data_IF_797651128345
#
_entry.id   IF_797651128345
#
_cell.length_a   1.000
_cell.length_b   1.000
_cell.length_c   1.000
_cell.angle_alpha   90.00
_cell.angle_beta   90.00
_cell.angle_gamma   90.00
#
_symmetry.space_group_name_H-M   'P 1'
#
loop_
_entity.id
_entity.type
_entity.pdbx_description
1 polymer ?
#
# COMPACT_ATOMS: atom_id res chain seq x y z
N UNK A 1 57.64 -2.57 -36.56
CA UNK A 1 56.39 -2.27 -35.51
C UNK A 1 55.56 -3.32 -35.87
N UNK A 2 55.27 -3.28 -34.21
CA UNK A 2 54.54 -4.79 -34.18
C UNK A 2 52.85 -4.53 -34.27
N UNK A 3 52.40 -5.11 -35.27
CA UNK A 3 50.56 -5.10 -34.66
C UNK A 3 50.31 -5.61 -33.70
N UNK A 4 49.23 -4.78 -33.08
CA UNK A 4 48.61 -5.86 -31.80
C UNK A 4 47.38 -6.17 -32.49
N UNK A 5 47.30 -7.74 -32.38
CA UNK A 5 46.00 -8.05 -32.51
C UNK A 5 45.54 -8.53 -31.90
N UNK A 6 43.89 -9.43 -31.70
CA UNK A 6 43.09 -9.81 -30.85
C UNK A 6 43.43 -10.83 -29.63
N UNK A 7 44.33 -11.45 -30.46
CA UNK A 7 44.85 -12.73 -29.22
C UNK A 7 45.97 -12.14 -28.27
N UNK A 8 46.20 -10.55 -28.38
CA UNK A 8 46.90 -10.19 -27.39
C UNK A 8 46.16 -9.52 -26.37
N UNK A 9 45.19 -9.30 -26.40
CA UNK A 9 44.10 -8.47 -25.82
C UNK A 9 43.23 -9.02 -25.06
N UNK A 10 43.46 -9.02 -23.42
CA UNK A 10 42.49 -9.60 -22.64
C UNK A 10 41.26 -8.41 -22.54
N UNK A 11 39.71 -8.72 -22.12
CA UNK A 11 38.82 -8.48 -22.08
C UNK A 11 38.57 -8.34 -20.79
N UNK A 12 37.69 -7.43 -20.50
CA UNK A 12 36.97 -7.55 -18.88
C UNK A 12 36.23 -8.52 -18.62
N UNK A 13 36.25 -9.50 -17.69
CA UNK A 13 35.67 -10.77 -17.44
C UNK A 13 35.77 -11.76 -17.81
N UNK A 14 37.44 -12.17 -18.32
CA UNK A 14 38.10 -13.32 -18.57
C UNK A 14 38.96 -13.55 -17.58
N UNK A 15 38.91 -14.96 -17.09
CA UNK A 15 39.93 -15.75 -15.89
C UNK A 15 41.06 -16.12 -16.44
N UNK A 16 42.30 -15.60 -16.49
CA UNK A 16 43.67 -15.91 -16.54
C UNK A 16 43.53 -17.70 -15.76
N UNK A 17 43.79 -18.74 -16.73
CA UNK A 17 44.13 -19.84 -16.07
C UNK A 17 45.83 -20.12 -16.34
N UNK A 18 46.29 -21.07 -15.76
CA UNK A 18 47.67 -21.81 -15.82
C UNK A 18 48.65 -20.98 -16.51
N UNK A 19 48.58 -19.95 -15.61
CA UNK A 19 49.79 -18.63 -15.43
C UNK A 19 49.63 -17.97 -13.72
N UNK A 20 51.35 -18.01 -13.47
CA UNK A 20 50.99 -17.28 -12.01
C UNK A 20 51.22 -15.63 -11.53
N UNK A 21 51.22 -14.79 -12.63
CA UNK A 21 51.07 -13.59 -12.71
C UNK A 21 51.12 -13.21 -13.84
N UNK A 22 50.78 -11.68 -14.59
CA UNK A 22 50.76 -11.51 -15.58
C UNK A 22 51.07 -9.49 -15.82
N UNK A 23 51.84 -9.02 -16.60
CA UNK A 23 52.09 -7.78 -16.86
C UNK A 23 51.10 -7.36 -17.93
N UNK A 24 50.50 -6.30 -17.90
CA UNK A 24 49.56 -6.08 -19.05
C UNK A 24 49.45 -4.65 -18.82
N UNK A 25 49.18 -3.41 -19.66
CA UNK A 25 48.53 -2.35 -19.82
C UNK A 25 47.08 -2.08 -20.13
N UNK A 26 46.58 -1.38 -19.16
CA UNK A 26 45.21 -0.72 -19.81
C UNK A 26 44.73 -0.24 -20.65
N UNK A 27 44.59 -0.76 -21.46
CA UNK A 27 44.11 0.09 -23.17
C UNK A 27 42.61 0.64 -23.07
N UNK A 28 41.72 -0.08 -22.34
CA UNK A 28 40.43 0.53 -21.99
C UNK A 28 40.13 0.15 -20.93
N UNK A 29 39.09 0.93 -20.63
CA UNK A 29 38.81 1.48 -19.39
C UNK A 29 37.14 1.69 -19.25
N UNK A 30 36.51 1.14 -18.17
CA UNK A 30 34.57 1.51 -18.23
C UNK A 30 34.14 1.37 -19.03
N UNK A 31 33.20 2.64 -19.74
CA UNK A 31 32.23 2.53 -20.68
C UNK A 31 32.97 2.16 -22.00
N UNK A 32 34.10 2.15 -22.54
CA UNK A 32 34.84 2.03 -23.94
C UNK A 32 35.01 0.89 -23.74
N UNK A 33 34.89 -0.27 -22.75
CA UNK A 33 35.07 -1.55 -22.68
C UNK A 33 33.92 -2.44 -23.92
N UNK A 34 34.83 -3.13 -25.02
CA UNK A 34 34.16 -3.63 -25.73
C UNK A 34 32.68 -4.92 -24.95
N UNK A 35 32.80 -4.93 -23.91
CA UNK A 35 31.54 -5.69 -22.91
C UNK A 35 30.52 -4.81 -22.67
N UNK A 36 31.21 -3.46 -22.05
CA UNK A 36 29.90 -2.49 -22.02
C UNK A 36 29.22 -1.86 -22.93
N UNK A 37 30.06 -1.93 -24.28
CA UNK A 37 29.40 -1.10 -25.40
C UNK A 37 28.16 -2.58 -26.46
N UNK A 38 28.79 -3.33 -25.99
CA UNK A 38 27.95 -5.04 -26.07
C UNK A 38 26.44 -5.47 -25.10
N UNK A 39 27.15 -4.64 -23.81
CA UNK A 39 25.70 -4.76 -22.83
C UNK A 39 24.80 -3.63 -23.50
N UNK A 40 23.83 -3.66 -24.35
CA UNK A 40 23.00 -2.84 -24.39
C UNK A 40 22.31 -2.61 -23.53
N UNK A 41 21.49 -1.07 -23.59
CA UNK A 41 20.97 -0.90 -22.22
C UNK A 41 19.86 -1.46 -21.23
N UNK A 42 20.69 -1.66 -19.44
CA UNK A 42 19.41 -2.56 -18.88
C UNK A 42 17.58 -1.22 -19.14
N UNK A 43 17.03 -2.73 -20.15
CA UNK A 43 15.45 -1.91 -20.40
C UNK A 43 14.91 -3.02 -18.73
N UNK A 44 14.43 -1.64 -18.08
CA UNK A 44 13.78 -1.95 -16.81
C UNK A 44 12.88 -3.12 -17.28
N UNK A 45 12.19 -4.45 -16.75
CA UNK A 45 11.06 -4.73 -17.31
C UNK A 45 9.92 -4.48 -16.89
N UNK A 46 9.26 -3.75 -17.82
CA UNK A 46 8.04 -2.93 -17.24
C UNK A 46 7.46 -4.34 -17.27
N UNK A 47 6.83 -4.36 -16.45
CA UNK A 47 5.23 -5.53 -16.22
C UNK A 47 4.17 -5.57 -17.61
N UNK A 48 3.72 -6.36 -18.16
CA UNK A 48 3.01 -6.57 -18.96
C UNK A 48 1.88 -5.58 -18.28
N UNK A 49 1.23 -5.84 -17.29
CA UNK A 49 0.11 -5.23 -16.10
C UNK A 49 0.27 -3.16 -16.29
N UNK A 50 1.49 -2.65 -16.30
CA UNK A 50 1.22 -1.44 -16.74
C UNK A 50 0.57 -0.77 -18.01
N UNK A 51 0.96 -1.88 -19.20
CA UNK A 51 0.28 -1.42 -20.48
C UNK A 51 -1.09 -2.16 -20.69
N UNK A 52 -1.91 -2.90 -19.98
CA UNK A 52 -3.24 -2.85 -19.75
C UNK A 52 -3.59 -1.88 -18.68
N UNK A 53 -3.09 -0.95 -17.94
CA UNK A 53 -3.34 -0.20 -16.93
C UNK A 53 -3.60 1.58 -18.21
N UNK A 54 -2.41 1.48 -18.94
CA UNK A 54 -2.18 2.59 -19.49
C UNK A 54 -3.51 2.42 -20.47
N UNK A 55 -4.05 1.22 -21.33
CA UNK A 55 -5.15 1.17 -22.32
C UNK A 55 -6.34 1.66 -21.80
N UNK A 56 -6.51 1.28 -20.06
CA UNK A 56 -7.82 1.63 -19.62
C UNK A 56 -7.82 2.79 -19.57
N UNK A 57 -6.72 3.25 -19.03
CA UNK A 57 -6.41 5.23 -18.86
C UNK A 57 -6.28 6.01 -20.27
N UNK A 58 -6.43 5.64 -21.38
CA UNK A 58 -6.11 6.20 -22.65
C UNK A 58 -7.58 6.55 -23.36
N UNK A 59 -8.44 5.08 -23.05
CA UNK A 59 -9.96 4.76 -23.41
C UNK A 59 -10.67 6.09 -22.76
N UNK A 60 -10.54 5.77 -21.31
CA UNK A 60 -11.08 6.83 -20.46
C UNK A 60 -10.73 8.37 -20.71
N UNK A 61 -10.71 9.30 -21.66
CA UNK A 61 -10.07 10.95 -21.54
C UNK A 61 -10.07 11.73 -20.45
N UNK A 62 -9.19 11.61 -19.64
CA UNK A 62 -8.54 11.99 -18.97
C UNK A 62 -7.07 12.53 -18.42
N UNK A 63 -7.30 13.72 -18.04
CA UNK A 63 -5.82 14.49 -17.71
C UNK A 63 -5.24 14.14 -16.81
N UNK A 64 -3.59 13.66 -16.79
CA UNK A 64 -3.12 13.55 -15.66
C UNK A 64 -3.32 12.47 -14.73
N UNK A 65 -1.96 10.87 -15.02
CA UNK A 65 -1.86 10.04 -14.34
C UNK A 65 -2.06 10.19 -13.04
N UNK A 66 -1.74 11.38 -12.33
CA UNK A 66 -1.26 11.80 -10.80
C UNK A 66 -2.78 12.17 -10.35
N UNK A 67 -3.43 12.66 -11.42
CA UNK A 67 -4.89 12.57 -10.66
C UNK A 67 -5.64 11.49 -10.67
N UNK A 68 -5.59 10.66 -11.63
CA UNK A 68 -6.14 9.16 -10.92
C UNK A 68 -5.78 8.54 -10.17
N UNK A 69 -4.28 8.68 -9.46
CA UNK A 69 -4.00 8.06 -8.06
C UNK A 69 -4.28 8.09 -6.88
N UNK A 70 -5.08 9.84 -7.34
CA UNK A 70 -5.52 10.58 -6.11
C UNK A 70 -7.10 10.52 -6.02
N UNK A 71 -7.95 9.90 -7.08
CA UNK A 71 -9.28 9.77 -7.37
C UNK A 71 -9.51 8.11 -6.64
N UNK A 72 -8.76 7.46 -7.48
CA UNK A 72 -8.17 5.95 -6.49
C UNK A 72 -8.40 5.88 -5.60
N UNK A 73 -7.47 6.68 -4.68
CA UNK A 73 -7.15 6.48 -2.98
C UNK A 73 -8.81 6.77 -1.96
N UNK A 74 -9.15 8.31 -2.72
CA UNK A 74 -10.34 8.44 -2.29
C UNK A 74 -11.34 7.88 -2.40
N UNK A 75 -11.76 7.21 -3.46
CA UNK A 75 -13.14 6.25 -4.16
C UNK A 75 -12.65 4.70 -2.83
N UNK A 76 -11.45 4.30 -2.70
CA UNK A 76 -10.86 3.30 -1.66
C UNK A 76 -11.64 3.93 -0.46
N UNK A 77 -11.22 5.18 -0.25
CA UNK A 77 -11.00 5.45 1.09
C UNK A 77 -12.70 5.83 1.22
N UNK A 78 -13.41 5.94 0.34
CA UNK A 78 -15.32 6.09 0.74
C UNK A 78 -15.45 5.03 0.51
N UNK A 79 -14.97 3.81 0.16
CA UNK A 79 -16.03 2.48 0.69
C UNK A 79 -15.30 1.90 1.73
N UNK A 80 -14.31 2.23 2.47
CA UNK A 80 -13.30 1.50 3.63
C UNK A 80 -14.83 2.66 4.66
N UNK A 81 -14.97 3.72 4.66
CA UNK A 81 -15.79 4.76 5.36
C UNK A 81 -17.44 3.94 5.06
N UNK A 82 -17.35 3.63 4.28
CA UNK A 82 -19.11 3.20 4.11
C UNK A 82 -19.81 1.93 4.80
N UNK A 83 -18.61 0.87 4.06
CA UNK A 83 -18.74 -0.41 5.09
C UNK A 83 -18.11 -0.62 6.69
N UNK A 84 -17.39 0.11 6.68
CA UNK A 84 -17.40 1.05 8.22
C UNK A 84 -18.99 1.76 9.39
N UNK A 85 -19.26 2.37 8.38
CA UNK A 85 -20.37 3.19 8.77
C UNK A 85 -21.76 2.27 9.16
N UNK A 86 -21.73 1.13 8.05
CA UNK A 86 -22.72 -0.11 7.74
C UNK A 86 -22.37 -0.87 8.96
N UNK A 87 -21.31 -1.35 9.23
CA UNK A 87 -20.66 -2.66 10.94
C UNK A 87 -20.84 -1.91 12.22
N UNK A 88 -21.13 -0.61 12.03
CA UNK A 88 -21.01 0.38 13.39
C UNK A 88 -22.75 0.81 13.94
N UNK A 89 -23.25 0.60 12.20
CA UNK A 89 -25.19 0.94 12.34
C UNK A 89 -25.44 -0.59 13.14
N UNK A 90 -24.77 -1.79 12.00
CA UNK A 90 -25.26 -3.03 12.86
C UNK A 90 -25.51 -3.44 14.11
N UNK A 91 -23.85 -2.88 14.59
CA UNK A 91 -23.26 -3.27 16.23
C UNK A 91 -24.46 -2.49 17.15
N UNK A 92 -24.51 -1.31 16.34
CA UNK A 92 -25.76 -0.34 17.51
C UNK A 92 -27.07 -0.64 17.93
N UNK A 93 -27.60 -1.10 16.96
CA UNK A 93 -29.11 -1.81 16.82
C UNK A 93 -28.91 -3.04 17.05
N UNK A 94 -27.77 -3.89 17.01
CA UNK A 94 -27.73 -5.52 18.48
C UNK A 94 -27.79 -5.03 19.31
N UNK A 95 -27.13 -4.48 19.60
CA UNK A 95 -26.97 -3.63 21.29
C UNK A 95 -27.80 -3.17 21.62
N UNK A 96 -28.78 -2.14 20.90
CA UNK A 96 -30.15 -1.89 21.80
C UNK A 96 -31.13 -2.49 21.97
N UNK A 97 -31.17 -3.65 21.04
CA UNK A 97 -32.04 -4.52 21.22
C UNK A 97 -31.70 -5.88 22.07
N UNK A 98 -30.39 -6.63 22.49
CA UNK A 98 -29.62 -6.66 23.47
C UNK A 98 -29.84 -5.78 25.00
N UNK A 99 -29.79 -4.91 25.06
CA UNK A 99 -30.16 -3.79 25.71
C UNK A 99 -31.55 -4.04 26.60
N UNK A 100 -32.30 -3.89 25.39
CA UNK A 100 -33.68 -4.04 26.17
C UNK A 100 -34.04 -5.66 26.52
N UNK A 101 -33.56 -6.55 26.21
CA UNK A 101 -34.26 -7.90 26.26
C UNK A 101 -33.03 -8.38 27.68
N UNK A 102 -31.91 -8.16 27.27
CA UNK A 102 -31.13 -9.08 28.63
C UNK A 102 -30.60 -7.80 29.59
N UNK A 103 -30.25 -6.46 29.28
CA UNK A 103 -29.53 -5.71 30.35
C UNK A 103 -30.15 -5.03 31.19
N UNK A 104 -31.63 -5.56 30.93
CA UNK A 104 -32.88 -4.82 32.10
C UNK A 104 -32.34 -6.22 33.18
N UNK A 105 -31.78 -7.63 33.07
CA UNK A 105 -31.82 -8.65 33.67
C UNK A 105 -30.17 -8.53 34.78
N UNK A 106 -29.59 -7.74 34.05
CA UNK A 106 -27.87 -7.22 34.62
C UNK A 106 -27.47 -6.10 35.05
N UNK A 107 -28.86 -5.19 35.28
CA UNK A 107 -28.83 -4.13 36.02
C UNK A 107 -28.63 -4.87 38.01
N UNK A 108 -28.77 -6.16 38.04
CA UNK A 108 -28.52 -6.65 39.43
C UNK A 108 -27.02 -6.56 39.67
N UNK A 109 -26.23 -6.55 38.36
CA UNK A 109 -24.81 -7.11 38.64
C UNK A 109 -24.48 -5.39 38.87
N UNK A 110 -24.16 -4.84 37.13
CA UNK A 110 -24.12 -3.56 36.77
C UNK A 110 -25.05 -2.54 36.81
N UNK A 111 -24.87 -1.58 37.98
CA UNK A 111 -25.80 -0.67 37.94
C UNK A 111 -25.29 0.19 37.04
N UNK A 112 -26.61 0.53 36.07
CA UNK A 112 -26.45 2.38 35.57
C UNK A 112 -25.69 3.59 36.22
N UNK A 113 -24.91 4.24 35.18
CA UNK A 113 -24.50 5.70 36.09
C UNK A 113 -25.56 6.77 35.94
N UNK A 114 -26.13 7.49 36.88
CA UNK A 114 -27.33 8.53 36.77
C UNK A 114 -27.20 9.68 35.26
N UNK A 115 -26.75 9.09 34.68
CA UNK A 115 -26.69 9.71 32.76
C UNK A 115 -27.37 9.36 32.49
N UNK A 116 -28.01 7.98 32.63
CA UNK A 116 -28.88 7.13 32.07
C UNK A 116 -30.06 7.05 32.36
N UNK A 117 -31.11 7.26 32.12
CA UNK A 117 -32.42 7.36 32.55
C UNK A 117 -33.12 6.32 32.97
N UNK A 118 -33.65 6.18 34.07
CA UNK A 118 -34.43 5.06 34.57
C UNK A 118 -35.04 4.44 33.96
N UNK A 119 -36.33 4.95 32.71
CA UNK A 119 -36.68 4.45 32.30
C UNK A 119 -36.49 3.50 30.88
N UNK A 120 -36.87 2.13 30.94
CA UNK A 120 -36.06 1.18 30.38
C UNK A 120 -35.99 1.46 28.47
N UNK A 121 -36.77 2.43 27.63
CA UNK A 121 -36.15 2.48 26.53
C UNK A 121 -35.52 3.56 26.48
N UNK A 122 -35.66 4.77 27.17
CA UNK A 122 -34.68 5.92 26.97
C UNK A 122 -32.97 5.46 27.50
N UNK A 123 -33.21 4.44 28.71
CA UNK A 123 -31.57 3.89 28.99
C UNK A 123 -30.99 2.96 27.58
N UNK A 124 -32.04 2.16 26.92
CA UNK A 124 -31.30 1.54 26.13
C UNK A 124 -30.70 2.27 24.61
N UNK A 125 -31.86 3.15 24.55
CA UNK A 125 -31.24 4.32 23.46
C UNK A 125 -30.04 4.87 23.91
N UNK A 126 -30.04 5.70 24.40
CA UNK A 126 -29.12 6.35 25.41
C UNK A 126 -27.49 5.65 25.21
N UNK A 127 -27.57 3.93 26.02
CA UNK A 127 -26.28 3.51 25.44
C UNK A 127 -26.07 3.13 24.11
N UNK A 128 -27.27 2.47 23.07
CA UNK A 128 -26.80 2.17 22.08
C UNK A 128 -26.35 3.49 21.52
N UNK A 129 -26.38 4.46 21.57
CA UNK A 129 -25.82 5.60 20.97
C UNK A 129 -24.35 6.17 21.39
N UNK A 130 -24.14 5.68 22.55
CA UNK A 130 -22.82 5.70 23.13
C UNK A 130 -21.73 4.97 22.36
N UNK A 131 -22.24 3.80 22.69
CA UNK A 131 -21.43 2.35 22.01
C UNK A 131 -21.63 2.41 20.46
N UNK A 132 -22.36 3.22 19.33
CA UNK A 132 -22.39 3.55 18.53
C UNK A 132 -21.24 4.79 18.43
N UNK A 133 -20.56 5.93 19.21
CA UNK A 133 -19.31 6.88 19.04
C UNK A 133 -18.49 5.56 19.60
N UNK A 134 -18.44 5.14 20.67
CA UNK A 134 -17.41 3.89 20.85
C UNK A 134 -16.25 2.94 19.88
N UNK A 135 -17.73 2.39 19.29
CA UNK A 135 -17.24 1.27 17.59
C UNK A 135 -16.49 2.39 16.88
N UNK A 136 -16.98 3.77 16.80
CA UNK A 136 -16.40 4.26 15.70
C UNK A 136 -14.75 5.15 15.70
N UNK A 137 -14.54 4.94 17.05
CA UNK A 137 -13.40 5.04 17.43
C UNK A 137 -12.24 3.86 17.44
N UNK A 138 -12.61 2.42 17.99
CA UNK A 138 -12.11 1.92 18.07
C UNK A 138 -11.99 1.06 16.62
N UNK A 139 -13.12 0.78 15.60
CA UNK A 139 -12.74 0.94 14.54
C UNK A 139 -12.16 1.61 13.27
N UNK A 140 -11.97 3.02 13.79
CA UNK A 140 -10.83 3.54 13.36
C UNK A 140 -9.15 3.20 12.76
N UNK A 141 -9.30 2.00 13.74
CA UNK A 141 -7.45 1.11 13.93
C UNK A 141 -7.58 0.28 12.81
N UNK A 142 -8.89 -0.03 11.87
CA UNK A 142 -9.09 -1.14 11.36
C UNK A 142 -8.80 -0.06 9.57
N UNK A 143 -8.75 0.68 9.80
CA UNK A 143 -7.78 2.16 8.25
C UNK A 143 -6.43 2.11 8.77
N UNK A 144 -5.31 1.11 7.78
CA UNK A 144 -3.91 1.04 8.07
C UNK A 144 -3.64 2.41 8.05
N UNK A 145 -3.30 3.20 8.66
CA UNK A 145 -2.50 4.46 8.63
C UNK A 145 -1.01 4.10 7.43
N UNK A 146 -0.40 3.05 7.73
CA UNK A 146 0.25 2.48 6.93
C UNK A 146 0.32 2.45 5.61
N UNK A 147 -1.25 2.02 5.15
CA UNK A 147 -1.53 2.30 3.79
C UNK A 147 -1.61 3.37 3.35
N UNK A 148 -2.17 4.46 3.82
CA UNK A 148 -2.02 5.97 3.67
C UNK A 148 -0.46 6.45 2.87
N UNK A 149 0.59 6.09 4.09
CA UNK A 149 1.68 6.36 3.97
C UNK A 149 2.68 5.92 2.77
N UNK A 150 2.30 4.55 2.62
CA UNK A 150 2.76 3.54 1.46
C UNK A 150 2.18 4.20 0.01
N UNK A 151 1.07 5.34 -0.33
CA UNK A 151 0.45 5.40 -1.31
C UNK A 151 1.01 6.64 -1.63
N UNK A 152 1.33 7.37 -0.26
CA UNK A 152 1.74 9.09 -0.36
C UNK A 152 3.16 8.98 -0.93
N UNK A 153 3.98 7.86 -0.43
CA UNK A 153 5.24 7.34 -0.61
C UNK A 153 5.73 7.27 -2.26
N UNK A 154 4.55 6.53 -3.17
CA UNK A 154 4.95 5.67 -4.36
C UNK A 154 4.52 7.25 -4.68
N UNK A 155 3.52 7.97 -4.95
CA UNK A 155 3.32 9.18 -5.50
C UNK A 155 4.36 10.31 -5.36
N UNK A 156 5.32 10.44 -4.28
CA UNK A 156 6.24 11.16 -4.61
C UNK A 156 7.42 10.87 -5.39
N UNK A 157 7.34 9.21 -5.45
CA UNK A 157 8.66 8.97 -6.51
C UNK A 157 8.78 8.64 -7.89
N UNK A 158 6.99 9.24 -8.18
CA UNK A 158 6.75 8.96 -9.98
C UNK A 158 6.71 10.56 -10.17
#
# INVERSE_FOLDING_TARGET
RYSLDNDKVVLRGCVLRNTQWCYGVVIFAGKDTKLMQNSGKTKFKRTSIDRLLNFIIIGSSAPSVRTLTRVLGLLVLFQIVFFLLSMCLFCMIACGIWETITGRYFQVYLPWDTLVPSEPLGGATVIALLVFFSYAIVLNTVVPISLYVRYVGEVTIL
#
